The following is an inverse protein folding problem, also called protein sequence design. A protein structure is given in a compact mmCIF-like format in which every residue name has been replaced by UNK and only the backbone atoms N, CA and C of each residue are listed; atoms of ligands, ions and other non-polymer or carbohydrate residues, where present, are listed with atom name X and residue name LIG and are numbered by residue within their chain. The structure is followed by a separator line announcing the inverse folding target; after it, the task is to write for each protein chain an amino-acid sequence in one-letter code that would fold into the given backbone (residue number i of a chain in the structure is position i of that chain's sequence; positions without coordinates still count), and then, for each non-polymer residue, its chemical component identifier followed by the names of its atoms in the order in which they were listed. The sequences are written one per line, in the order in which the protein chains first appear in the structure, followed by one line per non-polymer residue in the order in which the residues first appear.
data_IF_914540669047
#
_entry.id   IF_914540669047
#
_cell.length_a   1.000
_cell.length_b   1.000
_cell.length_c   1.000
_cell.angle_alpha   90.00
_cell.angle_beta   90.00
_cell.angle_gamma   90.00
#
_symmetry.space_group_name_H-M   'P 1'
#
loop_
_entity.id
_entity.type
_entity.pdbx_description
1 polymer ?
#
# COMPACT_ATOMS: atom_id res chain seq x y z
N UNK A 1 -12.04 6.28 -23.45
CA UNK A 1 -12.93 6.31 -22.52
C UNK A 1 -12.12 7.40 -21.17
N UNK A 2 -13.21 8.17 -20.68
CA UNK A 2 -12.15 9.07 -19.44
C UNK A 2 -12.28 8.18 -18.18
N UNK A 3 -10.78 8.37 -17.85
CA UNK A 3 -10.60 7.68 -16.69
C UNK A 3 -10.58 9.30 -15.16
N UNK A 4 -10.69 8.65 -14.26
CA UNK A 4 -10.56 9.53 -13.24
C UNK A 4 -8.89 9.34 -12.37
N UNK A 5 -7.78 10.01 -12.79
CA UNK A 5 -6.35 9.40 -12.52
C UNK A 5 -6.48 9.73 -11.31
N UNK A 6 -7.03 10.95 -9.98
CA UNK A 6 -7.04 11.34 -8.87
C UNK A 6 -7.77 10.25 -7.77
N UNK A 7 -8.46 8.93 -8.67
CA UNK A 7 -9.27 8.32 -7.70
C UNK A 7 -8.50 7.34 -7.04
N UNK A 8 -8.15 7.15 -5.81
CA UNK A 8 -7.66 6.50 -4.85
C UNK A 8 -7.45 4.92 -5.34
N UNK A 9 -8.00 4.38 -5.90
CA UNK A 9 -8.53 2.71 -6.63
C UNK A 9 -7.12 2.47 -7.58
N UNK A 10 -6.59 3.11 -8.22
CA UNK A 10 -5.91 2.80 -8.87
C UNK A 10 -4.74 2.72 -8.33
N UNK A 11 -4.05 3.38 -7.13
CA UNK A 11 -2.73 3.23 -6.15
C UNK A 11 -3.23 1.56 -5.60
N UNK A 12 -4.32 1.39 -4.84
CA UNK A 12 -4.83 0.33 -4.31
C UNK A 12 -4.91 -0.59 -4.96
N UNK A 13 -5.30 -0.32 -6.63
CA UNK A 13 -5.19 -1.71 -7.44
C UNK A 13 -3.45 -1.99 -7.73
N UNK A 14 -2.66 -1.21 -7.88
CA UNK A 14 -0.90 -1.45 -8.27
C UNK A 14 -0.32 -1.91 -6.46
N UNK A 15 -0.98 -1.44 -5.15
CA UNK A 15 -0.59 -1.95 -3.89
C UNK A 15 -1.55 -3.40 -3.79
N UNK A 16 -2.22 -3.73 -4.30
CA UNK A 16 -3.02 -4.92 -4.36
C UNK A 16 -3.84 -4.54 -3.01
N UNK A 17 -4.27 -3.90 -2.63
CA UNK A 17 -5.46 -3.50 -1.80
C UNK A 17 -7.08 -3.75 -1.76
N UNK A 18 -7.06 -3.97 -3.10
CA UNK A 18 -8.83 -3.98 -3.63
C UNK A 18 -8.67 -5.64 -3.22
N UNK A 19 -10.68 -5.95 -3.00
CA UNK A 19 -11.45 -6.47 -3.38
C UNK A 19 -11.48 -7.50 -4.94
N UNK A 20 -11.99 -8.41 -4.57
CA UNK A 20 -12.34 -9.30 -5.84
C UNK A 20 -13.25 -8.39 -7.36
N UNK A 21 -13.99 -7.19 -6.78
CA UNK A 21 -15.16 -6.86 -7.35
C UNK A 21 -14.49 -5.68 -8.05
N UNK A 22 -13.75 -4.70 -6.78
CA UNK A 22 -13.01 -3.70 -7.69
C UNK A 22 -11.82 -3.70 -7.99
N UNK A 23 -11.14 -4.90 -7.82
CA UNK A 23 -10.07 -5.26 -8.71
C UNK A 23 -10.45 -5.59 -10.52
N UNK A 24 -11.70 -6.02 -10.66
CA UNK A 24 -12.33 -6.70 -12.02
C UNK A 24 -13.07 -5.28 -12.44
N UNK A 25 -13.08 -4.14 -11.57
CA UNK A 25 -14.06 -2.86 -12.21
C UNK A 25 -12.41 -2.24 -13.02
N UNK A 26 -11.44 -2.39 -11.54
CA UNK A 26 -9.98 -1.62 -12.37
C UNK A 26 -9.37 -2.31 -13.42
N UNK A 27 -9.02 -3.42 -13.89
CA UNK A 27 -8.92 -4.36 -15.36
C UNK A 27 -9.70 -4.48 -16.42
N UNK A 28 -10.77 -4.07 -16.09
CA UNK A 28 -11.83 -3.73 -17.45
C UNK A 28 -11.32 -2.13 -17.67
N UNK A 29 -11.16 -1.43 -16.77
CA UNK A 29 -10.73 -0.07 -17.38
C UNK A 29 -9.37 -0.49 -18.06
N UNK A 30 -8.50 -1.35 -17.55
CA UNK A 30 -7.00 -0.93 -18.22
C UNK A 30 -6.63 -1.94 -19.58
N UNK A 31 -7.91 -2.86 -19.76
CA UNK A 31 -8.12 -3.57 -20.73
C UNK A 31 -8.55 -2.70 -21.97
N UNK A 32 -9.20 -1.68 -21.55
CA UNK A 32 -9.64 -0.49 -22.77
C UNK A 32 -9.55 0.53 -22.86
N UNK A 33 -8.37 0.99 -22.27
CA UNK A 33 -7.61 2.41 -21.99
C UNK A 33 -6.40 2.47 -21.98
N UNK A 34 -5.37 2.77 -23.01
CA UNK A 34 -4.21 3.32 -23.24
C UNK A 34 -3.64 3.52 -22.06
N UNK A 35 -4.34 5.18 -21.53
CA UNK A 35 -4.45 6.32 -20.67
C UNK A 35 -4.16 5.13 -19.06
N UNK A 36 -5.13 4.51 -19.07
CA UNK A 36 -5.18 3.51 -17.92
C UNK A 36 -3.59 3.13 -17.93
N UNK A 37 -3.26 1.99 -19.27
CA UNK A 37 -2.51 1.29 -19.03
C UNK A 37 -1.11 2.10 -18.19
N UNK A 38 -1.25 3.09 -18.63
CA UNK A 38 0.13 4.08 -18.24
C UNK A 38 -0.04 4.78 -17.42
N UNK A 39 -0.73 4.79 -16.71
CA UNK A 39 -1.04 5.45 -15.56
C UNK A 39 -0.95 4.52 -14.25
N UNK A 40 -1.41 3.15 -14.78
CA UNK A 40 -0.80 1.78 -13.78
C UNK A 40 0.50 1.55 -13.60
N UNK A 41 1.27 1.67 -14.74
CA UNK A 41 2.71 1.58 -14.95
C UNK A 41 3.44 2.55 -14.68
N UNK A 42 3.18 3.85 -14.58
CA UNK A 42 4.05 4.82 -13.79
C UNK A 42 3.73 4.89 -12.08
N UNK A 43 2.50 4.40 -11.56
CA UNK A 43 2.20 3.96 -10.28
C UNK A 43 2.99 2.59 -9.66
N UNK A 44 3.11 1.75 -10.61
CA UNK A 44 4.07 0.36 -10.22
C UNK A 44 5.62 0.54 -10.04
N UNK A 45 6.16 1.77 -11.24
CA UNK A 45 7.74 2.07 -11.09
C UNK A 45 7.67 3.26 -9.72
N UNK A 46 6.32 4.21 -9.47
CA UNK A 46 6.75 4.74 -8.29
C UNK A 46 6.43 3.94 -6.70
N UNK A 47 6.05 2.69 -6.99
CA UNK A 47 6.00 1.86 -5.80
C UNK A 47 6.73 0.94 -5.86
N UNK A 48 7.35 0.65 -6.82
CA UNK A 48 8.90 0.35 -6.83
C UNK A 48 9.98 0.70 -6.53
N UNK A 49 10.00 1.85 -6.73
CA UNK A 49 11.32 2.75 -6.53
C UNK A 49 10.83 3.08 -4.68
N UNK A 50 10.40 3.75 -3.71
CA UNK A 50 9.71 3.47 -2.86
C UNK A 50 9.68 1.84 -2.12
N UNK A 51 9.37 0.81 -2.51
CA UNK A 51 9.64 -0.47 -2.01
C UNK A 51 11.11 -0.80 -1.75
N UNK A 52 12.18 -0.25 -2.99
CA UNK A 52 13.88 -0.43 -3.29
C UNK A 52 14.31 0.58 -1.83
N UNK A 53 13.77 1.65 -1.99
CA UNK A 53 14.46 2.87 -1.25
C UNK A 53 14.34 1.70 0.28
N UNK A 54 12.93 1.94 0.35
CA UNK A 54 12.70 1.16 2.01
C UNK A 54 13.81 -0.07 2.05
N UNK A 55 13.68 -1.05 1.37
CA UNK A 55 14.50 -2.45 1.69
C UNK A 55 15.67 -1.82 2.15
N UNK A 56 16.59 -1.27 1.49
CA UNK A 56 17.62 -0.61 1.83
C UNK A 56 18.25 0.02 2.70
N UNK A 57 17.51 0.48 3.71
CA UNK A 57 16.99 1.17 4.98
C UNK A 57 16.72 0.23 6.18
N UNK A 58 16.40 -0.56 5.36
CA UNK A 58 16.44 -2.28 6.40
C UNK A 58 17.41 -2.62 7.05
N UNK A 59 17.69 -2.58 8.62
CA UNK A 59 18.92 -2.30 9.45
C UNK A 59 19.93 -1.02 9.59
N UNK A 60 19.87 0.01 8.92
CA UNK A 60 19.80 1.16 9.30
C UNK A 60 19.10 1.91 10.92
N UNK A 61 17.84 1.51 10.72
CA UNK A 61 17.41 1.78 11.78
C UNK A 61 17.92 1.28 13.10
N UNK A 62 18.00 2.09 14.36
CA UNK A 62 18.38 1.65 15.67
C UNK A 62 17.17 0.25 15.91
N UNK A 63 17.42 -0.59 16.40
CA UNK A 63 16.83 -1.40 16.40
C UNK A 63 16.32 -1.05 18.39
N UNK A 64 15.24 -1.34 18.90
CA UNK A 64 14.41 -1.09 20.33
C UNK A 64 15.09 -1.82 20.81
N UNK A 65 15.97 -1.47 22.03
CA UNK A 65 16.27 -2.26 23.28
C UNK A 65 14.73 -2.98 23.69
N UNK A 66 15.87 -4.57 24.67
CA UNK A 66 14.56 -5.50 24.81
C UNK A 66 13.35 -4.84 25.45
N UNK A 67 13.86 -3.75 26.40
CA UNK A 67 12.55 -3.44 27.52
C UNK A 67 11.36 -2.11 26.43
N UNK A 68 12.33 -1.39 25.36
CA UNK A 68 11.61 -0.52 24.94
C UNK A 68 10.72 -1.79 23.75
N UNK A 69 10.84 -2.52 23.46
CA UNK A 69 10.14 -3.62 22.81
C UNK A 69 9.10 -4.52 23.37
N UNK A 70 9.67 -4.38 24.81
CA UNK A 70 8.24 -5.19 25.28
C UNK A 70 7.46 -4.15 26.47
N UNK A 71 7.71 -3.04 26.17
CA UNK A 71 6.61 -2.01 26.32
C UNK A 71 5.74 -1.56 25.15
N UNK A 72 6.52 -1.52 24.13
CA UNK A 72 5.71 -1.26 22.94
C UNK A 72 4.63 -2.24 22.76
N UNK A 73 4.96 -3.86 23.34
CA UNK A 73 4.01 -4.78 22.83
C UNK A 73 3.03 -4.85 24.10
N UNK A 74 3.40 -4.28 25.04
CA UNK A 74 2.30 -4.31 26.53
C UNK A 74 1.16 -3.40 25.78
N UNK A 75 1.84 -2.25 25.58
CA UNK A 75 0.90 -1.35 25.16
C UNK A 75 -0.21 -1.03 24.12
N UNK A 76 0.42 -2.01 23.08
CA UNK A 76 -0.54 -2.68 22.11
C UNK A 76 -1.53 -3.69 22.40
N UNK A 77 -1.32 -4.21 23.92
CA UNK A 77 -1.97 -5.36 24.14
C UNK A 77 -3.33 -4.81 25.05
N UNK A 78 -3.29 -3.47 25.53
CA UNK A 78 -4.12 -2.88 26.06
C UNK A 78 -5.07 -1.92 25.54
N UNK A 79 -4.22 -1.62 24.22
CA UNK A 79 -5.36 -1.06 23.18
C UNK A 79 -6.22 -1.58 22.43
N UNK A 80 -6.53 -2.92 23.02
CA UNK A 80 -7.16 -3.90 22.26
C UNK A 80 -8.74 -4.30 22.86
N UNK A 81 -8.99 -3.67 23.95
CA UNK A 81 -9.94 -3.64 24.36
C UNK A 81 -11.23 -3.01 24.00
N UNK A 82 -12.24 -3.06 23.33
CA UNK A 82 -13.38 -2.53 22.95
C UNK A 82 -13.91 -1.55 24.03
N UNK A 83 -13.58 -0.48 23.81
CA UNK A 83 -14.78 0.79 24.57
C UNK A 83 -16.12 0.39 24.25
N UNK A 84 -17.22 -0.17 25.45
CA UNK A 84 -18.61 -0.70 25.54
C UNK A 84 -19.18 0.51 25.52
#
# INVERSE_FOLDING_TARGET
MNIHPDDPKWTAYVLGELDADERAEIERLVESSEEARTLVEELRVAAGMLRDELASQSGRAPALLAEQRAGVLAASAGASAPAR
#
